data_IF_055392425522
#
_entry.id   IF_055392425522
#
_cell.length_a   1.000
_cell.length_b   1.000
_cell.length_c   1.000
_cell.angle_alpha   90.00
_cell.angle_beta   90.00
_cell.angle_gamma   90.00
#
_symmetry.space_group_name_H-M   'P 1'
#
loop_
_entity.id
_entity.type
_entity.pdbx_description
1 polymer ?
#
# COMPACT_ATOMS: atom_id res chain seq x y z
N UNK A 1 -39.34 -1.99 10.99
CA UNK A 1 -38.20 -2.19 10.05
C UNK A 1 -37.22 -0.94 9.63
N UNK A 2 -37.58 0.44 9.79
CA UNK A 2 -37.11 1.85 9.70
C UNK A 2 -36.10 1.78 10.59
N UNK A 3 -36.12 1.65 11.94
CA UNK A 3 -35.26 1.80 12.80
C UNK A 3 -34.02 1.23 12.76
N UNK A 4 -34.07 -0.21 12.41
CA UNK A 4 -32.66 -1.38 12.27
C UNK A 4 -31.68 -0.57 11.31
N UNK A 5 -32.20 -0.17 10.63
CA UNK A 5 -31.89 0.23 8.69
C UNK A 5 -31.10 1.42 8.95
N UNK A 6 -31.63 2.54 9.92
CA UNK A 6 -30.83 3.93 10.10
C UNK A 6 -29.82 3.58 11.05
N UNK A 7 -29.68 2.68 12.14
CA UNK A 7 -28.83 2.38 12.79
C UNK A 7 -27.11 1.72 12.37
N UNK A 8 -27.48 1.35 11.22
CA UNK A 8 -26.63 0.15 10.93
C UNK A 8 -25.79 1.21 10.09
N UNK A 9 -26.37 2.06 9.40
CA UNK A 9 -25.49 3.13 8.03
C UNK A 9 -25.12 4.09 9.27
N UNK A 10 -25.30 4.38 10.60
CA UNK A 10 -24.65 5.75 10.95
C UNK A 10 -23.36 4.75 11.73
N UNK A 11 -23.67 3.51 12.12
CA UNK A 11 -22.31 2.56 12.78
C UNK A 11 -21.36 2.50 11.18
N UNK A 12 -21.81 2.79 10.24
CA UNK A 12 -20.72 2.49 8.98
C UNK A 12 -20.25 3.28 8.59
N UNK A 13 -20.94 4.78 8.72
CA UNK A 13 -20.29 6.62 8.40
C UNK A 13 -19.42 6.11 9.75
N UNK A 14 -19.66 5.77 10.90
CA UNK A 14 -18.57 6.59 11.66
C UNK A 14 -16.98 5.07 11.53
N UNK A 15 -17.51 3.94 11.42
CA UNK A 15 -16.07 2.88 10.98
C UNK A 15 -15.33 4.08 9.98
N UNK A 16 -16.30 4.20 9.09
CA UNK A 16 -15.18 4.92 7.69
C UNK A 16 -14.59 6.48 8.28
N UNK A 17 -14.99 7.06 8.90
CA UNK A 17 -14.32 8.25 9.05
C UNK A 17 -13.31 7.86 10.35
N UNK A 18 -13.42 6.85 11.31
CA UNK A 18 -12.36 6.53 12.07
C UNK A 18 -11.33 6.16 11.12
N UNK A 19 -11.29 5.41 10.40
CA UNK A 19 -10.31 5.05 9.27
C UNK A 19 -9.87 5.67 8.93
N UNK A 20 -10.37 6.76 8.22
CA UNK A 20 -9.41 8.10 7.49
C UNK A 20 -8.88 8.49 8.97
N UNK A 21 -9.83 8.63 9.70
CA UNK A 21 -8.75 9.63 10.90
C UNK A 21 -7.56 9.28 11.68
N UNK A 22 -7.49 7.77 11.65
CA UNK A 22 -6.57 7.04 12.06
C UNK A 22 -5.25 7.02 10.82
N UNK A 23 -5.63 7.28 10.11
CA UNK A 23 -4.70 7.48 8.39
C UNK A 23 -4.03 8.79 8.46
N UNK A 24 -4.82 9.60 8.55
CA UNK A 24 -4.60 11.26 9.07
C UNK A 24 -3.14 10.90 10.07
N UNK A 25 -3.31 10.54 10.72
CA UNK A 25 -1.95 10.39 12.18
C UNK A 25 -0.71 9.32 11.38
N UNK A 26 -0.95 8.47 10.74
CA UNK A 26 -0.04 7.53 10.02
C UNK A 26 0.76 8.22 8.67
N UNK A 27 0.23 8.86 7.99
CA UNK A 27 0.93 9.91 7.16
C UNK A 27 1.90 11.00 7.31
N UNK A 28 1.91 11.33 8.55
CA UNK A 28 2.60 12.51 9.08
C UNK A 28 4.17 12.00 9.52
N UNK A 29 4.98 11.18 9.28
CA UNK A 29 6.18 10.47 10.39
C UNK A 29 7.19 12.01 10.02
N UNK A 30 6.85 13.14 10.83
CA UNK A 30 7.94 13.93 11.39
C UNK A 30 7.61 14.68 12.49
N UNK A 31 8.05 14.66 13.71
CA UNK A 31 8.90 15.18 14.72
C UNK A 31 7.54 15.36 15.30
N UNK A 32 6.57 15.13 15.89
CA UNK A 32 5.86 15.93 17.12
C UNK A 32 5.49 14.70 17.92
N UNK A 33 5.87 14.87 19.39
CA UNK A 33 5.96 14.44 20.44
C UNK A 33 4.81 14.93 21.22
N UNK A 34 3.56 15.36 20.81
CA UNK A 34 2.60 15.47 22.07
C UNK A 34 0.87 15.21 21.13
N UNK A 35 0.85 14.53 20.06
CA UNK A 35 -0.59 14.32 19.83
C UNK A 35 -1.14 12.86 20.54
N UNK A 36 -1.27 12.70 21.57
CA UNK A 36 -1.62 11.39 21.51
C UNK A 36 -3.36 11.22 21.25
N UNK A 37 -3.62 10.15 20.57
CA UNK A 37 -5.06 9.59 19.80
C UNK A 37 -5.47 9.96 21.35
N UNK A 38 -7.18 10.57 21.67
CA UNK A 38 -8.52 10.04 21.93
C UNK A 38 -8.62 8.48 21.57
N UNK A 39 -8.31 7.51 23.00
CA UNK A 39 -9.02 6.57 22.37
C UNK A 39 -10.40 6.38 22.27
N UNK A 40 -10.08 6.12 21.06
CA UNK A 40 -11.51 5.73 20.72
C UNK A 40 -11.81 4.26 20.17
N UNK A 41 -11.00 3.52 21.02
CA UNK A 41 -10.74 2.39 20.93
C UNK A 41 -11.46 1.43 21.61
N UNK A 42 -12.26 2.19 22.87
CA UNK A 42 -13.73 1.41 23.84
C UNK A 42 -15.28 1.18 22.60
N UNK A 43 -15.17 1.57 21.74
CA UNK A 43 -16.70 1.64 21.44
C UNK A 43 -16.54 1.07 19.90
N UNK A 44 -15.72 0.65 19.62
CA UNK A 44 -16.07 -0.62 18.61
C UNK A 44 -16.56 -2.11 19.10
N UNK A 45 -17.74 -1.94 18.88
CA UNK A 45 -18.91 -2.79 19.38
C UNK A 45 -18.07 -3.42 17.70
N UNK A 46 -17.62 -4.59 17.90
CA UNK A 46 -17.47 -5.87 16.86
C UNK A 46 -18.86 -6.38 16.14
N UNK A 47 -19.63 -5.52 15.27
CA UNK A 47 -20.31 -6.00 14.80
C UNK A 47 -20.11 -6.34 13.10
N UNK A 48 -20.53 -6.90 12.70
CA UNK A 48 -20.07 -8.32 11.57
C UNK A 48 -19.67 -7.42 9.71
N UNK A 49 -20.24 -5.96 9.97
CA UNK A 49 -19.90 -4.81 9.09
C UNK A 49 -18.76 -5.02 7.86
N UNK A 50 -17.12 -5.04 8.54
CA UNK A 50 -16.22 -5.59 7.87
C UNK A 50 -16.61 -6.69 7.04
N UNK A 51 -17.48 -8.02 7.09
CA UNK A 51 -18.06 -9.07 5.87
C UNK A 51 -18.90 -8.72 5.71
N UNK A 52 -20.32 -7.87 5.88
CA UNK A 52 -21.06 -7.35 5.07
C UNK A 52 -20.62 -6.33 4.02
N UNK A 53 -19.69 -5.44 3.67
CA UNK A 53 -18.54 -4.22 3.29
C UNK A 53 -18.16 -5.84 2.54
N UNK A 54 -17.34 -6.65 2.61
CA UNK A 54 -16.38 -7.25 1.56
C UNK A 54 -17.63 -7.93 0.79
N UNK A 55 -18.55 -8.89 1.16
CA UNK A 55 -19.68 -9.27 0.19
C UNK A 55 -20.30 -8.52 -0.26
N UNK A 56 -20.71 -7.00 -0.37
CA UNK A 56 -21.07 -6.28 -1.12
C UNK A 56 -20.70 -5.85 -1.88
N UNK A 57 -19.12 -5.44 -1.74
CA UNK A 57 -17.96 -5.40 -2.73
C UNK A 57 -17.68 -6.26 -3.52
N UNK A 58 -17.77 -7.84 -3.32
CA UNK A 58 -17.45 -8.53 -4.35
C UNK A 58 -18.48 -9.03 -4.78
N UNK A 59 -19.38 -8.55 -4.39
CA UNK A 59 -20.94 -8.99 -5.36
C UNK A 59 -21.15 -8.00 -7.22
N UNK A 60 -20.64 -6.30 -6.46
CA UNK A 60 -20.51 -5.25 -7.51
C UNK A 60 -19.38 -5.87 -8.59
N UNK A 61 -17.72 -6.33 -7.72
CA UNK A 61 -16.96 -6.91 -8.67
C UNK A 61 -17.26 -8.11 -9.56
N UNK A 62 -18.01 -8.78 -9.11
CA UNK A 62 -18.33 -10.31 -10.03
C UNK A 62 -19.73 -9.66 -11.27
N UNK A 63 -20.26 -8.53 -10.94
CA UNK A 63 -21.16 -8.37 -11.87
C UNK A 63 -20.19 -7.23 -13.08
N UNK A 64 -19.17 -6.89 -12.46
CA UNK A 64 -18.54 -5.59 -13.56
C UNK A 64 -17.89 -6.86 -14.23
N UNK A 65 -17.14 -7.97 -14.13
CA UNK A 65 -16.49 -8.86 -14.64
C UNK A 65 -17.47 -9.34 -15.37
N UNK A 66 -18.97 -9.75 -15.18
CA UNK A 66 -19.59 -11.02 -15.98
C UNK A 66 -19.93 -9.44 -17.03
N UNK A 67 -20.52 -8.20 -16.82
CA UNK A 67 -20.45 -6.71 -17.91
C UNK A 67 -19.56 -6.99 -18.71
N UNK A 68 -18.24 -7.13 -18.10
CA UNK A 68 -17.18 -7.09 -19.47
C UNK A 68 -16.99 -8.04 -20.56
N UNK A 69 -17.22 -9.47 -20.09
CA UNK A 69 -17.30 -9.99 -20.79
C UNK A 69 -18.52 -11.01 -21.83
N UNK A 70 -19.40 -9.77 -21.55
CA UNK A 70 -20.85 -9.95 -22.64
C UNK A 70 -20.29 -9.06 -24.00
N UNK A 71 -20.48 -9.31 -25.60
CA UNK A 71 -21.00 -8.76 -26.12
C UNK A 71 -21.88 -7.59 -26.32
N UNK A 72 -21.47 -6.55 -26.84
CA UNK A 72 -22.83 -5.85 -27.05
C UNK A 72 -23.17 -4.93 -25.63
N UNK A 73 -21.37 -4.32 -24.96
CA UNK A 73 -22.51 -4.32 -23.25
C UNK A 73 -22.80 -2.89 -23.67
N UNK A 74 -23.89 -1.83 -22.86
CA UNK A 74 -23.88 -1.03 -22.70
C UNK A 74 -22.80 -0.24 -21.59
N UNK A 75 -22.07 0.63 -21.98
CA UNK A 75 -20.88 0.96 -21.96
C UNK A 75 -21.40 2.41 -20.22
N UNK A 76 -22.93 2.84 -20.48
CA UNK A 76 -23.17 3.42 -19.75
C UNK A 76 -23.64 2.91 -18.31
N UNK A 77 -24.15 1.56 -18.51
CA UNK A 77 -24.44 0.64 -17.59
C UNK A 77 -23.18 -0.33 -16.76
N UNK A 78 -22.13 -0.28 -18.50
CA UNK A 78 -20.59 -0.84 -17.04
C UNK A 78 -20.16 0.37 -16.36
N UNK A 79 -20.29 1.47 -16.46
CA UNK A 79 -19.54 2.42 -15.74
C UNK A 79 -20.81 3.13 -14.46
N UNK A 80 -22.22 2.94 -14.56
CA UNK A 80 -22.80 2.77 -12.84
C UNK A 80 -22.62 1.45 -12.40
N UNK A 81 -22.34 0.89 -13.20
CA UNK A 81 -21.46 -0.60 -12.44
C UNK A 81 -20.37 -0.71 -11.36
N UNK A 82 -19.30 0.05 -12.31
CA UNK A 82 -17.88 0.89 -11.61
C UNK A 82 -18.15 2.08 -10.42
N UNK A 83 -19.15 2.96 -10.68
CA UNK A 83 -19.54 3.51 -9.77
C UNK A 83 -19.78 3.03 -8.73
N UNK A 84 -20.19 2.16 -8.66
CA UNK A 84 -21.16 1.49 -7.28
C UNK A 84 -20.33 0.77 -7.03
N UNK A 85 -19.43 0.17 -7.49
CA UNK A 85 -18.24 -0.86 -6.67
C UNK A 85 -17.34 0.53 -5.89
N UNK A 86 -16.99 2.02 -6.97
CA UNK A 86 -16.24 3.05 -6.36
C UNK A 86 -16.92 3.07 -5.10
N UNK A 87 -17.98 2.94 -4.49
CA UNK A 87 -18.69 3.46 -3.43
C UNK A 87 -18.21 2.45 -2.15
N UNK A 88 -18.14 1.35 -2.39
CA UNK A 88 -17.52 0.44 -1.83
C UNK A 88 -15.97 0.54 -1.35
N UNK A 89 -15.42 1.27 -1.79
CA UNK A 89 -14.01 1.44 -1.47
C UNK A 89 -13.65 2.61 -0.48
N UNK A 90 -14.39 3.09 0.10
CA UNK A 90 -15.00 3.89 1.25
C UNK A 90 -14.38 2.95 2.83
N UNK A 91 -14.54 1.66 2.28
CA UNK A 91 -14.51 0.25 3.51
C UNK A 91 -12.73 -0.09 3.46
N UNK A 92 -12.21 0.50 2.27
CA UNK A 92 -10.81 -0.19 2.13
C UNK A 92 -9.83 0.84 2.52
N UNK A 93 -8.56 1.02 3.21
CA UNK A 93 -7.82 2.14 3.36
C UNK A 93 -7.00 2.36 1.58
N UNK A 94 -6.42 4.13 2.47
CA UNK A 94 -6.14 4.56 1.37
C UNK A 94 -5.09 3.73 -0.06
N UNK A 95 -4.10 2.63 0.89
CA UNK A 95 -3.10 1.79 0.20
C UNK A 95 -3.53 1.47 -0.69
N UNK A 96 -5.00 0.55 0.13
CA UNK A 96 -5.70 -0.45 -0.76
C UNK A 96 -6.34 0.61 -1.99
N UNK A 97 -7.12 1.68 -1.49
CA UNK A 97 -7.69 2.20 -2.69
C UNK A 97 -6.61 2.58 -3.85
N UNK A 98 -5.74 3.07 -3.68
CA UNK A 98 -4.48 3.25 -4.70
C UNK A 98 -4.45 1.82 -5.74
N UNK A 99 -4.19 0.93 -4.85
CA UNK A 99 -3.98 -0.69 -5.77
C UNK A 99 -5.46 -1.05 -6.45
N UNK A 100 -6.12 -0.66 -5.67
CA UNK A 100 -7.91 -1.19 -6.17
C UNK A 100 -7.97 -0.25 -7.61
N UNK A 101 -7.48 1.10 -7.68
CA UNK A 101 -7.80 1.89 -8.89
C UNK A 101 -6.49 1.43 -10.00
N UNK A 102 -5.47 0.98 -9.62
CA UNK A 102 -4.26 0.32 -10.50
C UNK A 102 -4.90 -0.63 -11.30
N UNK A 103 -5.64 -1.78 -10.25
CA UNK A 103 -6.12 -3.17 -10.78
C UNK A 103 -7.26 -2.43 -11.59
N UNK A 104 -8.43 -1.76 -11.54
CA UNK A 104 -9.39 -2.29 -12.04
C UNK A 104 -8.99 -0.86 -13.59
N UNK A 105 -7.69 -0.02 -13.54
CA UNK A 105 -7.70 0.45 -14.99
C UNK A 105 -7.22 -0.51 -15.64
N UNK A 106 -5.92 -1.55 -14.99
CA UNK A 106 -5.71 -3.05 -15.76
C UNK A 106 -7.07 -3.45 -16.32
N UNK A 107 -7.90 -3.26 -15.86
CA UNK A 107 -8.90 -4.44 -16.23
C UNK A 107 -9.61 -3.31 -17.24
N UNK A 108 -9.75 -2.19 -17.17
CA UNK A 108 -10.56 -1.65 -18.54
C UNK A 108 -9.76 -1.63 -19.45
N UNK A 109 -7.89 -1.54 -19.28
CA UNK A 109 -7.04 -1.50 -20.41
C UNK A 109 -7.06 -3.29 -20.90
N UNK A 110 -7.58 -4.04 -20.58
CA UNK A 110 -7.19 -5.44 -21.03
C UNK A 110 -5.77 -5.76 -20.58
N UNK A 111 -5.24 -5.20 -19.58
CA UNK A 111 -3.93 -5.58 -18.95
C UNK A 111 -3.69 -6.46 -18.22
N UNK A 112 -5.33 -6.92 -17.53
CA UNK A 112 -5.30 -7.38 -15.99
C UNK A 112 -5.71 -8.89 -16.47
N UNK A 113 -4.95 -10.04 -15.90
CA UNK A 113 -5.18 -11.19 -15.97
C UNK A 113 -6.13 -11.19 -15.01
N UNK A 114 -7.55 -11.97 -15.55
CA UNK A 114 -8.83 -12.23 -14.93
C UNK A 114 -8.62 -13.74 -14.29
N UNK A 115 -8.87 -14.23 -12.96
CA UNK A 115 -9.30 -15.71 -12.43
C UNK A 115 -10.60 -15.44 -11.99
N UNK A 116 -11.38 -16.51 -12.46
CA UNK A 116 -13.11 -16.55 -12.17
C UNK A 116 -13.40 -16.63 -10.97
N UNK A 117 -12.10 -17.35 -9.96
CA UNK A 117 -12.30 -17.52 -8.60
C UNK A 117 -12.32 -16.82 -7.77
N UNK A 118 -11.45 -15.61 -8.17
CA UNK A 118 -10.45 -13.95 -6.96
C UNK A 118 -11.87 -13.32 -6.75
N UNK A 119 -11.63 -13.19 -5.55
CA UNK A 119 -12.49 -11.50 -5.30
C UNK A 119 -11.71 -10.37 -5.35
N UNK A 120 -12.19 -8.99 -5.49
CA UNK A 120 -11.95 -7.74 -5.54
C UNK A 120 -10.60 -7.76 -4.70
N UNK A 121 -10.60 -7.94 -3.06
CA UNK A 121 -9.43 -8.02 -2.23
C UNK A 121 -8.50 -9.07 -2.45
N UNK A 122 -8.52 -9.91 -3.00
CA UNK A 122 -7.30 -11.00 -3.30
C UNK A 122 -6.93 -9.85 -4.68
N UNK A 123 -7.12 -9.25 -5.85
CA UNK A 123 -6.51 -9.06 -6.88
C UNK A 123 -6.19 -7.61 -6.24
N UNK A 124 -6.57 -6.67 -4.80
CA UNK A 124 -5.49 -5.90 -4.23
C UNK A 124 -4.76 -6.09 -3.60
N UNK A 125 -4.59 -7.36 -3.17
CA UNK A 125 -3.36 -7.65 -2.16
C UNK A 125 -2.14 -8.12 -3.23
N UNK A 126 -2.84 -8.55 -4.32
CA UNK A 126 -1.80 -9.37 -4.94
C UNK A 126 -0.84 -7.96 -5.79
N UNK A 127 -1.66 -6.78 -6.25
CA UNK A 127 -1.14 -5.55 -6.44
C UNK A 127 -0.26 -5.00 -5.17
N UNK A 128 -0.59 -5.02 -4.69
CA UNK A 128 0.26 -4.59 -3.52
C UNK A 128 1.48 -5.49 -2.98
N UNK A 129 0.67 -6.60 -3.40
CA UNK A 129 2.45 -7.70 -3.39
C UNK A 129 3.08 -7.53 -4.46
N UNK A 130 2.75 -7.06 -5.55
CA UNK A 130 3.59 -7.01 -6.64
C UNK A 130 4.37 -5.80 -6.99
N UNK A 131 3.72 -4.23 -6.59
CA UNK A 131 4.08 -3.12 -6.21
C UNK A 131 5.84 -3.23 -5.47
N UNK A 132 5.35 -3.96 -3.82
CA UNK A 132 6.13 -3.97 -2.51
C UNK A 132 7.28 -4.95 -3.25
N UNK A 133 7.13 -5.65 -3.57
CA UNK A 133 8.45 -6.44 -4.30
C UNK A 133 9.27 -5.53 -5.31
N UNK A 134 8.24 -4.43 -6.64
CA UNK A 134 8.87 -3.76 -7.27
C UNK A 134 10.00 -3.30 -6.56
N UNK A 135 8.95 -2.04 -5.46
CA UNK A 135 10.32 -1.70 -5.03
C UNK A 135 11.21 -1.56 -4.03
N UNK A 136 11.21 -3.43 -3.45
CA UNK A 136 12.96 -4.09 -2.98
C UNK A 136 13.27 -4.07 -3.94
N UNK A 137 13.25 -4.67 -5.54
CA UNK A 137 13.84 -5.06 -6.23
C UNK A 137 14.75 -3.45 -6.62
N UNK A 138 13.76 -2.65 -7.23
CA UNK A 138 14.11 -0.97 -7.71
C UNK A 138 15.36 -0.44 -6.50
N UNK A 139 15.16 -0.64 -5.37
CA UNK A 139 16.17 -0.19 -4.50
C UNK A 139 17.44 -1.12 -4.35
N UNK A 140 17.09 -2.32 -4.72
CA UNK A 140 18.28 -3.66 -4.50
C UNK A 140 18.89 -3.11 -5.73
N UNK A 141 18.73 -2.73 -6.79
CA UNK A 141 19.14 -2.36 -8.33
C UNK A 141 19.65 -1.23 -8.36
N UNK A 142 19.50 -0.06 -7.75
CA UNK A 142 19.39 1.19 -8.12
C UNK A 142 20.95 1.14 -6.12
N UNK A 143 21.04 0.49 -5.34
CA UNK A 143 22.06 0.57 -4.68
C UNK A 143 23.41 -0.56 -4.60
N UNK A 144 22.62 -1.42 -5.72
CA UNK A 144 23.76 -3.13 -5.74
C UNK A 144 23.32 -3.73 -4.64
N UNK A 145 22.33 -3.78 -3.83
CA UNK A 145 22.38 -4.22 -2.27
C UNK A 145 22.20 -5.75 -2.58
N UNK A 146 22.26 -6.76 -1.71
CA UNK A 146 22.03 -8.30 -1.74
C UNK A 146 20.25 -8.23 -1.66
N UNK A 147 19.46 -8.46 -2.58
CA UNK A 147 18.19 -8.13 -2.42
C UNK A 147 17.60 -9.79 -1.36
N UNK A 148 17.92 -10.63 -1.02
CA UNK A 148 17.68 -11.49 -0.30
C UNK A 148 18.20 -11.41 1.55
N UNK A 149 18.88 -10.57 1.56
CA UNK A 149 19.15 -10.22 2.40
C UNK A 149 18.29 -8.94 2.98
N UNK A 150 18.01 -7.52 1.81
CA UNK A 150 16.90 -6.89 2.26
C UNK A 150 15.22 -7.87 2.59
N UNK A 151 15.02 -8.48 1.59
CA UNK A 151 13.42 -9.12 2.17
C UNK A 151 13.42 -9.45 3.39
N UNK A 152 14.78 -10.35 3.90
CA UNK A 152 14.79 -11.19 5.42
C UNK A 152 14.64 -10.06 6.30
N UNK A 153 15.14 -9.28 5.90
CA UNK A 153 15.80 -7.97 6.65
C UNK A 153 13.90 -7.54 7.05
N UNK A 154 13.01 -7.11 5.68
CA UNK A 154 11.53 -6.37 5.99
C UNK A 154 11.03 -7.75 6.79
N UNK A 155 10.71 -8.64 6.31
CA UNK A 155 9.70 -9.70 6.71
C UNK A 155 9.82 -9.67 8.40
N UNK A 156 10.95 -9.62 8.95
CA UNK A 156 11.00 -10.17 10.58
C UNK A 156 10.65 -8.61 11.39
N UNK A 157 9.66 -8.49 11.13
CA UNK A 157 9.20 -7.40 12.42
C UNK A 157 9.27 -6.09 12.63
N UNK A 158 10.15 -5.86 12.10
CA UNK A 158 11.27 -5.00 12.66
C UNK A 158 10.95 -3.69 12.61
N UNK A 159 11.73 -2.63 13.72
CA UNK A 159 11.54 -1.16 14.04
C UNK A 159 12.78 -0.46 14.10
N UNK A 160 12.84 0.73 14.79
CA UNK A 160 13.97 1.50 15.06
C UNK A 160 14.78 0.53 15.87
N UNK A 161 14.25 0.48 16.72
CA UNK A 161 14.87 0.00 18.42
C UNK A 161 15.81 -1.69 17.75
N UNK A 162 14.94 -2.65 17.02
CA UNK A 162 15.59 -4.07 16.50
C UNK A 162 16.24 -4.08 15.35
N UNK A 163 16.19 -3.25 14.86
CA UNK A 163 16.56 -3.18 12.94
C UNK A 163 17.99 -3.62 12.98
N UNK A 164 19.20 -3.53 14.20
CA UNK A 164 20.33 -4.03 13.79
C UNK A 164 20.71 -4.78 14.67
N UNK A 165 19.55 -5.41 15.47
CA UNK A 165 19.76 -6.76 16.10
C UNK A 165 20.88 -7.75 15.32
N UNK A 166 21.54 -8.41 16.19
CA UNK A 166 22.34 -9.23 15.75
C UNK A 166 23.48 -9.00 14.43
N UNK A 167 23.15 -7.67 14.34
CA UNK A 167 24.43 -6.72 13.02
C UNK A 167 23.36 -7.06 11.65
N UNK A 168 22.27 -7.49 11.97
CA UNK A 168 21.36 -7.75 10.59
C UNK A 168 21.32 -6.42 9.51
N UNK A 169 21.58 -5.39 9.90
CA UNK A 169 21.50 -3.98 9.21
C UNK A 169 22.70 -4.00 8.44
N UNK A 170 23.77 -3.90 9.30
CA UNK A 170 25.10 -3.69 9.35
C UNK A 170 25.35 -4.23 7.89
N UNK A 171 25.35 -6.02 8.22
CA UNK A 171 25.54 -6.74 7.27
C UNK A 171 24.67 -6.76 5.73
N UNK A 172 23.24 -6.07 5.77
CA UNK A 172 23.33 -5.43 4.73
C UNK A 172 23.63 -4.31 4.07
N UNK A 173 23.78 -3.43 4.88
CA UNK A 173 25.17 -2.34 4.51
C UNK A 173 26.05 -2.82 3.74
N UNK A 174 26.61 -3.55 4.32
CA UNK A 174 28.19 -4.07 3.50
C UNK A 174 27.98 -4.83 2.31
N UNK A 175 26.77 -4.87 1.77
CA UNK A 175 26.58 -5.56 0.56
C UNK A 175 26.39 -4.02 -0.51
N UNK A 176 26.18 -3.14 0.04
CA UNK A 176 26.11 -1.95 -1.18
C UNK A 176 27.43 -1.60 -2.22
N UNK A 177 26.66 -1.39 -3.28
CA UNK A 177 28.20 -1.07 -4.14
C UNK A 177 27.77 0.43 -4.24
N UNK A 178 28.90 0.73 -3.64
CA UNK A 178 29.10 2.47 -3.64
C UNK A 178 29.01 3.19 -4.89
N UNK A 179 29.36 2.90 -5.86
CA UNK A 179 29.66 3.37 -7.13
C UNK A 179 28.20 3.72 -7.59
N UNK A 180 27.25 2.70 -7.82
CA UNK A 180 26.35 2.48 -8.10
C UNK A 180 25.10 3.87 -7.16
N UNK A 181 25.75 3.19 -5.88
CA UNK A 181 24.68 4.40 -5.33
C UNK A 181 25.19 5.83 -5.28
N UNK A 182 26.34 5.89 -5.46
CA UNK A 182 27.01 7.29 -5.70
C UNK A 182 26.20 7.88 -7.12
N UNK A 183 26.09 7.37 -7.78
CA UNK A 183 25.74 7.57 -9.10
C UNK A 183 24.30 7.75 -9.02
N UNK A 184 23.55 6.94 -8.56
CA UNK A 184 21.91 7.14 -8.01
C UNK A 184 21.84 8.75 -7.18
N UNK A 185 22.24 8.88 -6.19
CA UNK A 185 22.03 10.35 -5.65
C UNK A 185 22.63 11.79 -6.22
N UNK A 186 23.51 11.04 -6.95
CA UNK A 186 24.40 12.25 -7.85
C UNK A 186 23.34 12.41 -8.84
N UNK A 187 23.02 11.59 -9.68
CA UNK A 187 21.54 11.93 -10.20
C UNK A 187 20.19 12.44 -9.93
N UNK A 188 19.80 11.87 -8.80
CA UNK A 188 19.05 12.72 -8.11
C UNK A 188 19.26 13.95 -7.99
N UNK A 189 20.38 14.66 -7.45
CA UNK A 189 20.47 15.78 -6.81
C UNK A 189 21.13 17.11 -7.96
N UNK A 190 21.24 16.39 -9.29
CA UNK A 190 22.07 17.08 -10.23
C UNK A 190 23.38 17.40 -9.93
N UNK A 191 24.05 16.77 -9.05
CA UNK A 191 25.34 17.36 -8.42
C UNK A 191 26.10 16.55 -7.51
N UNK A 192 27.58 16.33 -7.70
CA UNK A 192 28.48 15.52 -7.04
C UNK A 192 28.25 15.91 -5.91
N UNK A 193 28.79 14.38 -5.16
CA UNK A 193 27.97 14.79 -3.86
C UNK A 193 29.62 13.89 -3.06
N UNK A 194 29.86 14.33 -1.58
CA UNK A 194 30.96 13.66 -1.23
C UNK A 194 31.31 12.42 -0.85
N UNK A 195 31.34 11.36 -0.75
CA UNK A 195 31.54 10.05 -0.38
C UNK A 195 30.84 9.81 0.85
N UNK A 196 31.14 10.61 1.72
CA UNK A 196 30.82 10.94 3.79
C UNK A 196 29.28 10.94 3.57
N UNK A 197 28.80 12.08 2.41
CA UNK A 197 27.72 12.44 2.97
C UNK A 197 26.55 11.23 1.96
N UNK A 198 27.22 10.65 0.96
CA UNK A 198 26.34 9.46 0.40
C UNK A 198 26.17 8.06 1.31
N UNK A 199 27.19 7.75 2.37
CA UNK A 199 26.88 7.04 2.92
C UNK A 199 26.01 7.46 4.06
N UNK A 200 25.94 8.22 3.85
CA UNK A 200 24.85 9.03 5.08
C UNK A 200 23.69 8.77 4.85
N UNK A 201 23.39 9.57 3.28
CA UNK A 201 21.70 9.29 2.86
C UNK A 201 21.39 7.93 2.94
N UNK A 202 22.33 7.15 2.40
CA UNK A 202 21.46 5.77 2.09
C UNK A 202 21.76 5.21 3.05
N UNK A 203 22.16 5.33 4.49
CA UNK A 203 21.97 5.12 5.77
C UNK A 203 20.43 5.21 6.13
N UNK A 204 20.30 6.55 6.26
CA UNK A 204 18.85 6.95 6.55
C UNK A 204 17.31 6.61 5.51
N UNK A 205 17.89 6.59 3.98
CA UNK A 205 17.00 5.96 3.09
C UNK A 205 16.93 4.58 3.55
N UNK A 206 17.65 3.63 3.67
CA UNK A 206 17.58 2.20 3.63
C UNK A 206 16.90 2.04 5.14
N UNK A 207 17.29 2.61 6.22
CA UNK A 207 16.65 2.39 7.34
C UNK A 207 14.65 3.03 7.62
N UNK A 208 14.73 3.95 6.67
CA UNK A 208 13.27 4.48 6.59
C UNK A 208 12.55 3.55 5.77
N UNK A 209 13.47 3.26 4.36
CA UNK A 209 12.96 2.14 3.50
C UNK A 209 12.14 0.79 4.42
N UNK A 210 13.25 0.08 5.10
CA UNK A 210 12.84 -0.64 5.51
C UNK A 210 11.51 -0.94 6.67
N UNK A 211 11.70 0.06 7.56
CA UNK A 211 10.94 -0.01 8.83
C UNK A 211 9.34 0.98 8.14
N UNK A 212 9.27 1.73 6.93
CA UNK A 212 8.15 1.93 6.88
C UNK A 212 7.59 0.17 5.68
N UNK A 213 8.30 -0.73 5.92
CA UNK A 213 7.72 -1.53 4.57
C UNK A 213 7.99 -1.38 3.05
N UNK A 214 8.77 -0.48 2.53
CA UNK A 214 8.79 -0.25 1.46
C UNK A 214 8.30 0.86 0.81
N UNK A 215 8.99 1.95 0.24
CA UNK A 215 8.12 2.96 -0.49
C UNK A 215 9.31 3.16 -1.70
N UNK A 216 8.46 4.17 -2.84
CA UNK A 216 9.16 4.19 -4.47
C UNK A 216 10.24 5.39 -3.95
N UNK A 217 11.15 4.87 -4.48
CA UNK A 217 12.51 5.99 -4.43
C UNK A 217 12.44 6.32 -5.59
N UNK A 218 12.67 7.52 -5.83
CA UNK A 218 13.25 8.07 -7.05
C UNK A 218 13.65 7.82 -8.23
N UNK A 219 13.20 7.80 -9.56
CA UNK A 219 13.46 7.35 -10.83
C UNK A 219 14.75 7.98 -11.07
N UNK A 220 15.71 7.36 -11.56
CA UNK A 220 16.75 8.25 -12.34
C UNK A 220 17.21 7.90 -13.56
N UNK A 221 15.62 8.02 -14.10
CA UNK A 221 16.05 8.26 -15.57
C UNK A 221 16.79 8.49 -16.73
#
# INVERSE_FOLDING_TARGET
MTGLYSQVKLNQQFIILALRYKELFTGSSGNTLDNVPFEIAGYLTQIDTGVIDADFMNSRFDKFLKMLRQDGVDKDQLQLTLDDLHKSFASLTQEEQKYANIFLHGVQSGNATLESSKTFREYITEYQFKAKNAEITHISQAFGLDEVKLRNLMISGISEYNINEYGRFDDLKNTIDKTKTMEYFEKLEGAKIPAFKINIKVHNLLQKFIINGGFEIGNTN
#
